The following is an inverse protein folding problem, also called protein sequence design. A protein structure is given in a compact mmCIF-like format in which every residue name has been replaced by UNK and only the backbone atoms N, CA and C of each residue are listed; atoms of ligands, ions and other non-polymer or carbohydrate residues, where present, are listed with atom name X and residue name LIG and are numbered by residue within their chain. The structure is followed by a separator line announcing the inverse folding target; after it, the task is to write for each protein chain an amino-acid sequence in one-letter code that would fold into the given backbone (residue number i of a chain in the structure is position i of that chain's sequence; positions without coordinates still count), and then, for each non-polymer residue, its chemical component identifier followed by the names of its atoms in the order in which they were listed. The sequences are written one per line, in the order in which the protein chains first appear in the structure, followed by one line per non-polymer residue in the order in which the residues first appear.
data_IF_153190139584
#
_entry.id   IF_153190139584
#
_cell.length_a   1.000
_cell.length_b   1.000
_cell.length_c   1.000
_cell.angle_alpha   90.00
_cell.angle_beta   90.00
_cell.angle_gamma   90.00
#
_symmetry.space_group_name_H-M   'P 1'
#
loop_
_entity.id
_entity.type
_entity.pdbx_description
1 polymer ?
#
# COMPACT_ATOMS: atom_id res chain seq x y z
N UNK A 1 -16.82 -2.71 -19.20
CA UNK A 1 -16.26 -0.76 -18.85
C UNK A 1 -15.30 -0.48 -19.76
N UNK A 2 -15.45 0.89 -19.98
CA UNK A 2 -14.48 1.55 -21.19
C UNK A 2 -13.10 1.79 -20.20
N UNK A 3 -11.61 1.47 -20.69
CA UNK A 3 -10.47 1.63 -20.61
C UNK A 3 -10.59 2.56 -19.37
N UNK A 4 -10.78 3.94 -19.99
CA UNK A 4 -11.11 5.41 -18.97
C UNK A 4 -11.54 5.93 -18.64
N UNK A 5 -12.64 4.78 -18.49
CA UNK A 5 -13.62 4.75 -16.85
C UNK A 5 -12.87 3.79 -15.63
N UNK A 6 -12.73 3.13 -16.11
CA UNK A 6 -11.79 1.94 -15.04
C UNK A 6 -10.84 3.09 -14.64
N UNK A 7 -9.69 3.65 -15.42
CA UNK A 7 -8.69 4.31 -14.69
C UNK A 7 -9.08 5.53 -13.77
N UNK A 8 -10.71 5.89 -14.46
CA UNK A 8 -10.65 7.32 -13.36
C UNK A 8 -11.55 6.77 -12.22
N UNK A 9 -12.61 5.55 -11.96
CA UNK A 9 -12.56 5.07 -10.82
C UNK A 9 -11.70 4.73 -9.85
N UNK A 10 -10.36 4.08 -10.25
CA UNK A 10 -9.07 4.18 -9.68
C UNK A 10 -9.06 5.31 -8.87
N UNK A 11 -8.46 6.07 -10.31
CA UNK A 11 -7.78 7.56 -9.19
C UNK A 11 -8.35 8.12 -8.49
N UNK A 12 -10.05 8.06 -8.58
CA UNK A 12 -11.15 8.50 -7.34
C UNK A 12 -11.09 7.83 -6.42
N UNK A 13 -10.97 6.77 -6.39
CA UNK A 13 -11.06 5.93 -5.04
C UNK A 13 -9.67 5.79 -4.51
N UNK A 14 -8.63 6.07 -4.92
CA UNK A 14 -7.45 6.09 -4.56
C UNK A 14 -6.82 7.09 -3.81
N UNK A 15 -7.46 8.17 -3.79
CA UNK A 15 -7.53 9.83 -3.07
C UNK A 15 -8.87 9.33 -1.80
N UNK A 16 -9.44 8.06 -1.78
CA UNK A 16 -10.53 8.17 -0.37
C UNK A 16 -10.02 7.52 0.00
N UNK A 17 -9.33 5.72 -0.53
CA UNK A 17 -8.47 5.16 0.62
C UNK A 17 -7.96 3.88 -0.69
N UNK A 18 -8.21 2.68 0.52
CA UNK A 18 -7.30 1.97 -0.58
C UNK A 18 -7.90 1.05 -1.37
N UNK A 19 -7.59 0.33 -2.81
CA UNK A 19 -8.03 -0.27 -3.58
C UNK A 19 -7.77 -1.98 -3.91
N UNK A 20 -8.53 -2.70 -3.36
CA UNK A 20 -7.81 -4.27 -4.01
C UNK A 20 -8.24 -4.29 -5.55
N UNK A 21 -7.40 -4.44 -6.35
CA UNK A 21 -7.16 -5.02 -7.61
C UNK A 21 -7.39 -6.14 -7.84
N UNK A 22 -8.25 -6.96 -8.29
CA UNK A 22 -7.98 -8.61 -8.58
C UNK A 22 -7.86 -8.99 -10.18
N UNK A 23 -6.92 -9.32 -10.49
CA UNK A 23 -6.49 -10.22 -11.39
C UNK A 23 -6.42 -11.36 -12.03
N UNK A 24 -7.25 -11.70 -13.11
CA UNK A 24 -7.42 -13.51 -13.53
C UNK A 24 -6.09 -13.49 -13.88
N UNK A 25 -5.68 -14.82 -13.60
CA UNK A 25 -4.24 -15.79 -13.75
C UNK A 25 -4.68 -16.65 -14.60
N UNK A 26 -5.52 -17.16 -15.03
CA UNK A 26 -5.75 -18.46 -15.93
C UNK A 26 -6.97 -18.23 -16.86
N UNK A 27 -7.17 -19.35 -17.82
CA UNK A 27 -8.35 -19.47 -18.30
C UNK A 27 -8.40 -18.33 -19.44
N UNK A 28 -9.44 -18.18 -20.32
CA UNK A 28 -10.18 -17.34 -21.16
C UNK A 28 -10.18 -16.13 -20.89
N UNK A 29 -10.39 -15.51 -19.45
CA UNK A 29 -10.05 -14.39 -19.24
C UNK A 29 -8.68 -13.85 -18.31
N UNK A 30 -7.72 -14.29 -18.88
CA UNK A 30 -6.40 -14.04 -18.61
C UNK A 30 -5.62 -12.49 -18.73
N UNK A 31 -5.72 -11.85 -17.60
CA UNK A 31 -5.58 -10.62 -17.56
C UNK A 31 -6.66 -9.04 -17.50
N UNK A 32 -7.77 -10.18 -17.45
CA UNK A 32 -9.51 -9.24 -16.96
C UNK A 32 -8.98 -9.15 -15.52
N UNK A 33 -9.25 -8.08 -15.20
CA UNK A 33 -9.12 -7.27 -13.61
C UNK A 33 -10.54 -6.46 -13.45
N UNK A 34 -10.69 -6.21 -11.97
CA UNK A 34 -11.83 -5.44 -11.13
C UNK A 34 -11.33 -4.87 -10.23
N UNK A 35 -11.71 -3.80 -9.90
CA UNK A 35 -11.61 -3.19 -8.75
C UNK A 35 -12.38 -3.55 -7.07
N UNK A 36 -12.24 -3.61 -6.52
CA UNK A 36 -12.97 -3.47 -5.23
C UNK A 36 -12.75 -2.95 -4.18
N UNK A 37 -13.86 -2.33 -3.66
CA UNK A 37 -13.85 -1.67 -1.67
C UNK A 37 -14.77 -2.43 -1.32
N UNK A 38 -14.28 -2.79 0.24
CA UNK A 38 -15.15 -3.86 1.11
C UNK A 38 -15.74 -5.00 0.24
N UNK A 39 -14.92 -5.82 -0.92
CA UNK A 39 -15.55 -6.53 -0.86
C UNK A 39 -16.55 -6.10 -1.85
N UNK A 40 -16.77 -4.60 -2.96
CA UNK A 40 -17.56 -4.32 -3.83
C UNK A 40 -16.82 -3.61 -5.03
N UNK A 41 -17.62 -4.61 -5.61
CA UNK A 41 -16.78 -4.36 -7.22
C UNK A 41 -17.46 -3.31 -8.04
N UNK A 42 -16.20 -2.10 -8.09
CA UNK A 42 -16.61 -0.31 -8.49
C UNK A 42 -16.41 -0.35 -10.14
N UNK A 43 -15.42 -0.93 -10.39
CA UNK A 43 -14.89 -0.95 -11.77
C UNK A 43 -14.56 -2.33 -12.29
N UNK A 44 -14.63 -2.83 -13.37
CA UNK A 44 -14.34 -4.22 -14.65
C UNK A 44 -13.33 -3.68 -15.99
N UNK A 45 -12.47 -4.28 -16.06
CA UNK A 45 -11.99 -4.55 -17.71
C UNK A 45 -11.77 -6.00 -17.33
N UNK A 46 -12.88 -6.43 -18.29
CA UNK A 46 -12.77 -7.72 -18.11
C UNK A 46 -13.38 -8.15 -19.54
N UNK A 47 -13.15 -9.19 -20.73
CA UNK A 47 -13.47 -9.51 -21.54
C UNK A 47 -14.36 -10.80 -21.37
N UNK A 48 -14.19 -11.54 -20.27
CA UNK A 48 -15.16 -12.61 -20.14
C UNK A 48 -15.86 -12.49 -18.32
N UNK A 49 -16.95 -13.15 -18.18
CA UNK A 49 -17.81 -13.00 -17.05
C UNK A 49 -17.19 -13.79 -16.12
N UNK A 50 -16.76 -13.18 -14.65
CA UNK A 50 -15.93 -13.60 -13.40
C UNK A 50 -16.44 -13.54 -11.92
N UNK A 51 -16.45 -14.03 -10.99
CA UNK A 51 -16.66 -14.31 -9.65
C UNK A 51 -15.88 -13.33 -9.05
N UNK A 52 -14.44 -13.46 -9.72
CA UNK A 52 -13.30 -12.92 -8.57
C UNK A 52 -13.15 -13.18 -7.09
N UNK A 53 -13.70 -14.60 -7.03
CA UNK A 53 -13.59 -15.33 -5.31
C UNK A 53 -12.49 -16.05 -5.73
N UNK A 54 -12.57 -17.14 -4.67
CA UNK A 54 -11.41 -18.38 -4.11
C UNK A 54 -11.78 -19.19 -5.31
N UNK A 55 -12.42 -19.14 -6.18
CA UNK A 55 -12.76 -20.68 -6.97
C UNK A 55 -11.77 -19.80 -8.71
N UNK A 56 -11.30 -18.79 -8.79
CA UNK A 56 -10.82 -18.55 -9.95
C UNK A 56 -8.81 -18.19 -9.16
N UNK A 57 -8.20 -18.42 -9.88
CA UNK A 57 -6.56 -18.27 -9.99
C UNK A 57 -6.03 -16.60 -9.73
N UNK A 58 -6.12 -15.51 -9.04
CA UNK A 58 -5.86 -14.54 -8.90
C UNK A 58 -5.14 -13.29 -8.47
N UNK A 59 -4.21 -12.58 -9.12
CA UNK A 59 -3.45 -11.93 -8.23
C UNK A 59 -4.31 -11.01 -7.68
N UNK A 60 -4.41 -10.55 -6.43
CA UNK A 60 -4.79 -9.45 -5.62
C UNK A 60 -3.87 -8.82 -5.15
N UNK A 61 -3.73 -7.52 -5.42
CA UNK A 61 -3.39 -6.41 -5.05
C UNK A 61 -4.08 -5.44 -4.36
N UNK A 62 -3.32 -4.72 -3.24
CA UNK A 62 -3.81 -3.79 -2.50
C UNK A 62 -3.03 -2.39 -3.00
N UNK A 63 -4.06 -1.71 -3.49
CA UNK A 63 -3.66 -0.13 -4.43
C UNK A 63 -3.71 0.83 -3.00
N UNK A 64 -2.95 1.84 -2.35
CA UNK A 64 -3.01 3.09 -2.13
C UNK A 64 -2.03 3.74 -2.52
N UNK A 65 -2.29 5.39 -1.68
CA UNK A 65 -1.74 6.43 -2.23
C UNK A 65 -0.58 6.40 -0.82
N UNK A 66 -1.21 5.87 -0.06
CA UNK A 66 -0.27 6.24 1.49
C UNK A 66 1.09 5.61 0.61
N UNK A 67 2.07 6.37 1.00
CA UNK A 67 3.93 6.07 1.22
C UNK A 67 4.28 5.98 2.19
N UNK A 68 4.86 4.69 2.52
CA UNK A 68 4.91 4.90 3.38
C UNK A 68 7.11 4.65 3.43
N UNK A 69 7.72 5.08 4.48
CA UNK A 69 9.06 5.30 4.56
C UNK A 69 9.42 4.53 5.61
N UNK A 70 10.46 3.18 5.42
CA UNK A 70 10.95 2.40 6.31
C UNK A 70 12.19 2.95 6.75
N UNK A 71 12.23 3.37 7.85
CA UNK A 71 14.11 3.86 8.37
C UNK A 71 14.79 2.55 8.94
N UNK A 72 16.05 1.88 8.83
CA UNK A 72 16.23 1.25 9.47
C UNK A 72 17.62 1.76 9.80
N UNK A 73 18.15 1.37 11.37
CA UNK A 73 18.87 3.17 11.99
C UNK A 73 18.14 4.08 12.14
N UNK A 74 18.29 4.77 13.57
CA UNK A 74 17.80 5.96 14.48
C UNK A 74 18.08 6.98 14.11
N UNK A 75 20.31 6.97 13.55
CA UNK A 75 21.10 7.84 13.98
C UNK A 75 20.53 9.04 13.71
N UNK A 76 21.66 10.13 13.38
CA UNK A 76 21.71 11.30 12.82
C UNK A 76 21.12 11.48 11.45
N UNK A 77 21.33 10.64 10.60
CA UNK A 77 21.19 10.98 9.46
C UNK A 77 19.61 10.48 9.28
N UNK A 78 18.89 9.53 9.74
CA UNK A 78 17.47 9.32 9.91
C UNK A 78 17.00 10.33 10.77
N UNK A 79 17.56 11.37 11.39
CA UNK A 79 16.88 12.13 11.76
C UNK A 79 16.39 13.25 10.79
N UNK A 80 17.34 13.85 10.52
CA UNK A 80 17.18 14.61 9.04
C UNK A 80 16.18 13.92 7.86
N UNK A 81 16.28 12.75 7.78
CA UNK A 81 15.44 12.15 6.71
C UNK A 81 14.00 11.67 6.78
N UNK A 82 13.56 11.54 8.65
CA UNK A 82 12.29 11.76 8.80
C UNK A 82 11.61 12.83 9.13
N UNK A 83 12.75 14.42 9.15
CA UNK A 83 12.18 15.76 9.08
C UNK A 83 11.85 15.78 7.59
N UNK A 84 12.27 15.22 6.69
CA UNK A 84 12.05 15.47 5.16
C UNK A 84 10.91 14.98 4.53
N UNK A 85 10.82 13.30 5.25
CA UNK A 85 9.50 12.64 5.02
C UNK A 85 8.20 13.21 5.42
N UNK A 86 8.83 14.06 6.50
CA UNK A 86 7.24 14.55 7.27
C UNK A 86 6.71 16.06 6.61
N UNK A 87 7.76 16.56 5.51
CA UNK A 87 7.45 17.59 4.75
C UNK A 87 6.42 16.97 3.66
N UNK A 88 7.16 15.64 2.94
CA UNK A 88 6.70 14.85 2.13
C UNK A 88 5.43 14.31 2.13
N UNK A 89 4.91 14.43 2.98
CA UNK A 89 3.19 14.00 3.93
C UNK A 89 3.57 12.57 3.73
N UNK A 90 4.98 11.76 3.83
CA UNK A 90 5.22 10.77 4.26
C UNK A 90 4.61 10.13 5.55
N UNK A 91 4.46 8.49 5.56
CA UNK A 91 4.45 8.03 6.62
C UNK A 91 5.69 7.59 7.14
N UNK A 92 5.99 7.57 8.43
CA UNK A 92 7.81 7.38 8.84
C UNK A 92 7.21 6.09 9.90
N UNK A 93 8.25 4.71 9.98
CA UNK A 93 8.41 3.93 10.94
C UNK A 93 10.07 4.06 11.09
N UNK A 94 10.35 4.01 11.85
CA UNK A 94 12.18 4.09 12.54
C UNK A 94 12.12 2.63 12.93
N UNK A 95 13.21 2.10 12.55
CA UNK A 95 13.33 0.56 13.42
C UNK A 95 15.11 1.00 13.67
N UNK A 96 15.33 0.86 15.09
CA UNK A 96 16.68 0.36 16.13
C UNK A 96 16.32 -0.18 17.30
N UNK A 97 17.52 -1.51 17.25
CA UNK A 97 17.62 -1.61 17.92
C UNK A 97 18.10 -1.19 19.65
N UNK A 98 18.62 -0.07 19.65
CA UNK A 98 18.62 1.21 20.32
C UNK A 98 17.97 1.89 20.94
N UNK A 99 17.17 2.01 22.29
CA UNK A 99 16.26 2.62 22.52
C UNK A 99 16.66 4.17 22.45
N UNK A 100 17.86 4.36 22.86
CA UNK A 100 17.86 6.47 22.39
C UNK A 100 18.12 6.22 21.05
N UNK A 101 17.72 5.43 20.01
CA UNK A 101 17.83 5.79 18.90
C UNK A 101 16.25 5.64 18.05
N UNK A 102 15.54 4.91 18.93
CA UNK A 102 14.31 4.63 18.25
C UNK A 102 13.06 4.95 19.70
N UNK A 103 13.03 6.00 19.82
CA UNK A 103 11.59 6.66 20.50
C UNK A 103 10.68 7.65 20.25
N UNK A 104 9.54 7.61 20.86
CA UNK A 104 8.44 8.90 20.43
C UNK A 104 9.58 10.02 20.97
N UNK A 105 10.01 10.60 21.81
CA UNK A 105 10.55 11.69 22.20
C UNK A 105 11.43 12.16 21.06
N UNK A 106 12.27 11.60 20.50
CA UNK A 106 13.21 11.76 19.29
C UNK A 106 12.02 11.35 17.80
N UNK A 107 11.54 10.44 18.09
CA UNK A 107 10.31 10.98 16.23
C UNK A 107 8.87 10.63 17.06
N UNK A 108 8.25 11.99 17.09
CA UNK A 108 6.96 12.20 17.86
C UNK A 108 5.99 11.79 16.57
N UNK A 109 6.30 11.83 15.64
CA UNK A 109 5.56 11.57 14.23
C UNK A 109 5.25 10.08 13.53
N UNK A 110 6.51 9.33 14.40
CA UNK A 110 6.72 8.07 13.48
C UNK A 110 5.75 7.00 14.50
N UNK A 111 6.27 5.45 13.55
CA UNK A 111 6.21 4.46 14.53
C UNK A 111 7.17 4.07 14.52
N UNK A 112 7.27 3.87 16.29
CA UNK A 112 8.95 3.54 16.55
C UNK A 112 9.04 1.86 16.80
N UNK A 113 9.64 1.02 16.35
CA UNK A 113 9.96 -0.72 16.67
C UNK A 113 11.34 -0.52 16.76
N UNK A 114 11.18 -0.77 18.44
CA UNK A 114 12.55 -1.15 19.33
C UNK A 114 12.69 -2.54 19.01
N UNK A 115 13.76 -3.18 18.24
CA UNK A 115 13.94 -4.59 18.09
C UNK A 115 15.20 -4.64 17.18
N UNK A 116 15.66 -5.40 17.06
CA UNK A 116 17.12 -6.17 16.15
C UNK A 116 16.15 -6.09 14.84
N UNK A 117 17.15 -6.19 13.62
CA UNK A 117 16.71 -5.65 12.43
C UNK A 117 16.11 -7.15 11.68
N UNK A 118 16.69 -8.32 12.09
CA UNK A 118 16.76 -9.47 11.80
C UNK A 118 15.50 -9.97 12.43
N UNK A 119 14.14 -9.18 13.14
CA UNK A 119 13.20 -9.65 13.97
C UNK A 119 12.13 -8.69 13.46
N UNK A 120 11.90 -7.68 12.30
CA UNK A 120 11.05 -6.52 11.97
C UNK A 120 11.02 -6.95 10.79
#
# INVERSE_FOLDING_TARGET
MRPNQYYTALREQLKKGPVQRRTVLSGPGLGDEALFVADNCIATLCTTTHTYDHEEKLLIEELSNEVELVIFGGGHIALELYHIALRLDLDVTIVDEREEFCNPQRFPKARCIYSPFEQV
#
